data_IF_833908727614
#
_entry.id   IF_833908727614
#
_cell.length_a   1.000
_cell.length_b   1.000
_cell.length_c   1.000
_cell.angle_alpha   90.00
_cell.angle_beta   90.00
_cell.angle_gamma   90.00
#
_symmetry.space_group_name_H-M   'P 1'
#
loop_
_entity.id
_entity.type
_entity.pdbx_description
1 polymer ?
#
# COMPACT_ATOMS: atom_id res chain seq x y z
N UNK A 1 -15.77 -5.12 10.09
CA UNK A 1 -14.67 -5.75 8.50
C UNK A 1 -14.31 -4.29 8.48
N UNK A 2 -12.81 -4.41 8.38
CA UNK A 2 -11.89 -3.33 7.71
C UNK A 2 -12.32 -3.04 6.66
N UNK A 3 -12.67 -1.89 5.97
CA UNK A 3 -12.42 -1.85 5.07
C UNK A 3 -11.54 -1.04 3.92
N UNK A 4 -10.59 -1.01 2.81
CA UNK A 4 -9.46 -0.56 2.27
C UNK A 4 -9.66 -0.63 0.82
N UNK A 5 -9.59 0.96 0.30
CA UNK A 5 -9.52 1.00 -1.22
C UNK A 5 -8.07 1.23 -1.41
N UNK A 6 -8.03 0.38 -2.27
CA UNK A 6 -6.47 -0.40 -3.18
C UNK A 6 -6.07 0.27 -4.27
N UNK A 7 -5.04 0.27 -4.79
CA UNK A 7 -4.62 0.70 -5.93
C UNK A 7 -3.97 -1.27 -6.32
N UNK A 8 -4.21 -2.05 -7.56
CA UNK A 8 -3.72 -2.61 -7.83
C UNK A 8 -3.45 -2.61 -9.49
N UNK A 9 -1.77 -2.53 -9.54
CA UNK A 9 -1.25 -2.19 -10.77
C UNK A 9 -0.07 -2.80 -11.37
N UNK A 10 0.25 -2.96 -12.59
CA UNK A 10 1.17 -3.86 -12.79
C UNK A 10 2.13 -2.87 -13.90
N UNK A 11 3.53 -2.75 -12.77
CA UNK A 11 4.69 -2.06 -13.15
C UNK A 11 5.61 -2.68 -13.41
N UNK A 12 6.32 -2.89 -14.50
CA UNK A 12 7.35 -3.68 -15.47
C UNK A 12 7.22 -4.88 -15.43
N UNK A 13 5.87 -5.30 -15.24
CA UNK A 13 5.23 -6.55 -15.36
C UNK A 13 5.31 -7.53 -14.06
N UNK A 14 5.59 -6.99 -13.09
CA UNK A 14 5.09 -7.31 -11.55
C UNK A 14 3.93 -6.65 -11.45
N UNK A 15 2.83 -7.40 -9.94
CA UNK A 15 1.85 -6.68 -9.87
C UNK A 15 2.38 -6.27 -8.32
N UNK A 16 1.80 -5.28 -8.23
CA UNK A 16 1.94 -4.23 -6.99
C UNK A 16 0.95 -4.25 -6.31
N UNK A 17 0.70 -4.02 -5.07
CA UNK A 17 -1.06 -3.90 -4.67
C UNK A 17 -0.66 -2.40 -3.53
N UNK A 18 -0.77 -1.61 -3.84
CA UNK A 18 -0.40 -0.01 -2.84
C UNK A 18 -1.78 0.52 -2.31
N UNK A 19 -1.64 0.35 -0.81
CA UNK A 19 -2.47 0.46 -0.28
C UNK A 19 -2.59 1.97 0.63
N UNK A 20 -3.17 3.00 0.15
CA UNK A 20 -2.97 4.20 0.86
C UNK A 20 -3.61 3.58 2.46
N UNK A 21 -3.19 4.48 3.57
CA UNK A 21 -3.23 4.60 5.07
C UNK A 21 -3.50 6.05 5.56
N UNK A 22 -3.74 5.85 6.67
CA UNK A 22 -3.48 7.48 7.02
C UNK A 22 -2.31 7.84 7.82
N UNK A 23 -1.85 9.14 8.38
CA UNK A 23 -0.63 9.45 8.86
C UNK A 23 -1.02 8.86 10.55
N UNK A 24 -2.01 8.23 10.78
CA UNK A 24 -2.16 7.55 12.00
C UNK A 24 -1.41 6.31 11.99
N UNK A 25 -0.71 5.44 10.49
CA UNK A 25 -0.17 4.51 10.73
C UNK A 25 1.46 4.67 11.14
N UNK A 26 2.13 5.86 10.81
CA UNK A 26 3.52 6.57 11.75
C UNK A 26 3.39 6.39 13.14
N UNK A 27 2.52 6.44 13.40
CA UNK A 27 2.50 6.55 15.15
C UNK A 27 2.68 5.00 15.92
N UNK A 28 2.59 3.95 14.87
CA UNK A 28 2.83 2.76 14.99
C UNK A 28 3.90 2.26 15.35
N UNK A 29 3.79 1.42 16.27
CA UNK A 29 6.09 0.84 16.27
C UNK A 29 6.09 0.31 15.21
N UNK A 30 7.06 0.07 15.04
CA UNK A 30 7.46 -0.66 13.96
C UNK A 30 6.94 -2.00 13.81
N UNK A 31 6.94 -3.06 14.46
CA UNK A 31 6.29 -4.40 15.04
C UNK A 31 4.81 -4.30 14.68
N UNK A 32 3.87 -3.22 15.32
CA UNK A 32 2.95 -2.59 14.87
C UNK A 32 2.25 -2.46 13.26
N UNK A 33 3.38 -1.69 12.43
CA UNK A 33 3.56 -1.35 11.14
C UNK A 33 3.61 -3.24 10.15
N UNK A 34 4.65 -3.68 10.77
CA UNK A 34 4.84 -5.08 10.16
C UNK A 34 3.36 -6.27 9.72
N UNK A 35 3.32 -5.64 11.19
CA UNK A 35 1.84 -7.07 11.90
C UNK A 35 0.40 -6.56 11.06
N UNK A 36 0.39 -4.82 10.54
CA UNK A 36 -0.59 -4.42 9.72
C UNK A 36 -0.40 -4.69 8.22
N UNK A 37 0.74 -4.70 7.87
CA UNK A 37 1.17 -5.11 6.54
C UNK A 37 0.87 -6.52 6.49
N UNK A 38 1.33 -7.28 6.88
CA UNK A 38 1.34 -8.73 6.76
C UNK A 38 -0.17 -9.44 6.87
N UNK A 39 -1.07 -8.64 7.54
CA UNK A 39 -2.64 -8.95 7.84
C UNK A 39 -3.26 -8.02 6.55
N UNK A 40 -3.06 -7.28 5.74
CA UNK A 40 -3.07 -6.79 4.91
C UNK A 40 -2.71 -7.70 3.44
N UNK A 41 -1.16 -8.08 3.57
CA UNK A 41 -1.08 -9.01 2.48
C UNK A 41 -1.76 -10.49 2.03
N UNK A 42 -2.01 -11.06 3.69
CA UNK A 42 -2.90 -12.45 3.98
C UNK A 42 -4.48 -11.87 3.05
N UNK A 43 -5.10 -10.88 3.56
CA UNK A 43 -5.91 -10.22 3.08
C UNK A 43 -6.59 -10.22 1.56
N UNK A 44 -5.32 -9.79 1.24
CA UNK A 44 -5.01 -9.56 -0.75
C UNK A 44 -4.66 -10.83 -1.09
N UNK A 45 -3.60 -11.71 -0.42
CA UNK A 45 -4.05 -12.99 -1.45
C UNK A 45 -5.38 -14.17 -0.79
N UNK A 46 -6.07 -13.52 -0.01
CA UNK A 46 -7.05 -14.42 0.34
C UNK A 46 -8.22 -13.93 -0.75
N UNK A 47 -8.30 -12.84 -1.38
CA UNK A 47 -8.96 -11.93 -2.40
C UNK A 47 -8.61 -12.00 -3.59
N UNK A 48 -7.87 -13.07 -4.05
CA UNK A 48 -6.90 -13.40 -5.46
C UNK A 48 -5.92 -12.39 -6.26
N UNK A 49 -5.44 -11.59 -4.66
CA UNK A 49 -4.72 -10.47 -5.40
C UNK A 49 -3.84 -10.95 -5.84
N UNK A 50 -2.98 -10.50 -6.51
CA UNK A 50 -1.14 -11.04 -7.29
C UNK A 50 -0.17 -9.77 -6.90
N UNK A 51 0.83 -9.68 -6.60
CA UNK A 51 1.73 -9.19 -5.86
C UNK A 51 2.13 -9.17 -4.20
N UNK A 52 2.80 -7.88 -4.22
CA UNK A 52 3.23 -7.29 -2.44
C UNK A 52 2.53 -5.98 -2.39
N UNK A 53 2.54 -6.68 -1.03
CA UNK A 53 1.56 -4.99 -0.69
C UNK A 53 2.75 -3.46 -0.64
N UNK A 54 2.93 -2.58 -0.58
CA UNK A 54 3.10 -1.46 -0.63
C UNK A 54 2.29 -0.80 0.48
N UNK A 55 2.58 -0.24 1.55
CA UNK A 55 1.97 0.40 2.21
C UNK A 55 2.17 2.41 1.54
N UNK A 56 1.67 3.33 1.88
CA UNK A 56 1.40 4.56 1.44
C UNK A 56 0.61 5.48 2.56
N UNK A 57 1.29 6.35 2.67
CA UNK A 57 0.30 7.84 3.36
C UNK A 57 1.07 8.96 3.71
N UNK A 58 0.65 10.45 3.80
CA UNK A 58 1.06 11.03 4.24
C UNK A 58 1.64 11.41 5.50
N UNK A 59 2.52 12.38 5.69
CA UNK A 59 3.79 12.82 7.14
C UNK A 59 4.12 14.03 6.39
N UNK A 60 3.95 15.22 6.90
CA UNK A 60 4.67 16.72 6.89
C UNK A 60 4.30 16.67 5.74
N UNK A 61 3.16 16.99 4.73
CA UNK A 61 3.13 17.12 3.18
C UNK A 61 3.80 16.31 2.64
N UNK A 62 4.26 15.03 2.73
CA UNK A 62 5.07 14.20 1.56
C UNK A 62 4.29 13.00 1.92
N UNK A 63 4.47 12.26 0.93
CA UNK A 63 4.16 10.96 0.80
C UNK A 63 5.41 10.07 1.23
N UNK A 64 5.14 9.09 2.14
CA UNK A 64 6.11 8.06 2.92
C UNK A 64 5.34 6.75 2.10
N UNK A 65 6.29 5.73 2.41
CA UNK A 65 5.87 4.31 2.09
C UNK A 65 6.66 3.46 2.32
N UNK A 66 6.14 1.96 2.92
CA UNK A 66 7.28 0.57 3.11
C UNK A 66 6.38 -0.30 1.57
N UNK A 67 7.49 -0.50 1.58
CA UNK A 67 8.03 -1.50 0.36
C UNK A 67 9.08 -2.16 0.31
N UNK A 68 8.88 -2.91 -1.31
CA UNK A 68 10.10 -3.84 -1.37
C UNK A 68 11.24 -2.95 -2.19
N UNK A 69 12.76 -3.11 -1.81
CA UNK A 69 13.50 -1.60 -2.13
C UNK A 69 13.52 -1.86 -3.64
N UNK A 70 13.65 -2.96 -4.72
CA UNK A 70 13.62 -2.90 -5.62
C UNK A 70 12.58 -1.70 -6.71
N UNK A 71 11.21 -1.44 -5.89
CA UNK A 71 10.16 -0.65 -5.98
C UNK A 71 10.54 0.97 -5.99
N UNK A 72 11.64 1.23 -5.02
CA UNK A 72 11.95 2.64 -4.26
C UNK A 72 11.83 3.45 -4.88
N UNK A 73 12.37 2.93 -6.66
CA UNK A 73 12.43 4.49 -7.43
C UNK A 73 11.27 4.88 -7.90
N UNK A 74 10.09 3.32 -8.49
CA UNK A 74 9.16 3.54 -8.67
C UNK A 74 8.01 4.51 -7.97
N UNK A 75 8.14 4.05 -6.74
CA UNK A 75 7.57 4.73 -5.46
C UNK A 75 7.59 6.38 -4.87
N UNK A 76 9.18 6.39 -5.33
CA UNK A 76 9.84 7.79 -5.68
C UNK A 76 9.06 8.83 -6.73
N UNK A 77 8.34 8.77 -7.99
CA UNK A 77 7.59 8.86 -8.57
C UNK A 77 6.46 9.14 -8.70
N UNK A 78 5.92 8.69 -7.66
CA UNK A 78 4.42 8.39 -7.67
C UNK A 78 4.21 9.65 -6.18
N UNK A 79 2.73 10.60 -6.68
CA UNK A 79 2.20 11.05 -5.60
C UNK A 79 1.15 10.63 -5.32
N UNK A 80 0.76 11.44 -4.01
CA UNK A 80 -0.83 10.67 -3.28
C UNK A 80 -2.14 11.24 -4.33
N UNK A 81 -2.15 12.10 -5.29
CA UNK A 81 -3.13 12.82 -5.86
C UNK A 81 -3.10 11.57 -6.93
N UNK A 82 -1.82 10.86 -7.64
CA UNK A 82 -2.13 10.00 -8.53
C UNK A 82 -2.49 8.16 -8.19
N UNK A 83 -2.43 8.37 -6.97
CA UNK A 83 -2.57 6.95 -5.90
C UNK A 83 -3.93 7.07 -5.97
N UNK A 84 -4.45 8.10 -5.43
CA UNK A 84 -6.11 8.91 -5.01
C UNK A 84 -6.48 8.09 -6.53
N UNK A 85 -6.04 8.76 -7.76
CA UNK A 85 -6.48 8.88 -8.96
C UNK A 85 -6.15 6.98 -9.51
N UNK A 86 -5.60 6.53 -9.00
CA UNK A 86 -5.13 4.82 -9.33
C UNK A 86 -6.15 3.98 -9.01
N UNK A 87 -6.82 3.85 -7.51
CA UNK A 87 -7.82 3.51 -6.73
C UNK A 87 -8.66 2.49 -7.71
N UNK A 88 -8.76 0.67 -7.78
CA UNK A 88 -9.35 -0.12 -8.51
C UNK A 88 -10.58 -1.04 -8.32
N UNK A 89 -9.55 -1.38 -6.99
CA UNK A 89 -10.49 -2.63 -6.09
C UNK A 89 -10.57 -1.75 -4.76
N UNK A 90 -11.45 -2.91 -3.83
CA UNK A 90 -12.11 -2.94 -2.51
C UNK A 90 -11.38 -4.51 -2.01
N UNK A 91 -10.51 -4.01 -0.95
CA UNK A 91 -10.30 -4.91 -0.34
C UNK A 91 -10.96 -5.15 1.29
N UNK A 92 -11.51 -6.20 1.83
CA UNK A 92 -12.44 -6.24 3.18
C UNK A 92 -12.28 -7.97 3.66
N UNK A 93 -11.87 -7.63 4.93
CA UNK A 93 -11.92 -8.83 6.06
C UNK A 93 -12.42 -8.09 7.19
#
# INVERSE_FOLDING_TARGET
MPTLKIAHIREQGQDIIIVPLDSSFEQKSQDDQSDAIDEIQVAAQSAGLRGKVVVVWTSGGRMKFIGPQPWHPFLRSLSMNSIQASLNRTLSW
#
